data_IF_993320652359
#
_entry.id   IF_993320652359
#
_cell.length_a   1.000
_cell.length_b   1.000
_cell.length_c   1.000
_cell.angle_alpha   90.00
_cell.angle_beta   90.00
_cell.angle_gamma   90.00
#
_symmetry.space_group_name_H-M   'P 1'
#
loop_
_entity.id
_entity.type
_entity.pdbx_description
1 polymer ?
#
# COMPACT_ATOMS: atom_id res chain seq x y z
N UNK A 1 24.48 -5.99 3.88
CA UNK A 1 23.74 -5.05 2.88
C UNK A 1 22.84 -5.31 2.20
N UNK A 2 22.28 -6.66 1.83
CA UNK A 2 21.10 -6.86 1.27
C UNK A 2 20.03 -6.94 2.05
N UNK A 3 19.90 -6.75 3.02
CA UNK A 3 18.68 -6.10 4.57
C UNK A 3 18.56 -4.59 4.28
N UNK A 4 19.71 -3.56 3.81
CA UNK A 4 19.29 -2.61 3.59
C UNK A 4 18.41 -1.98 2.64
N UNK A 5 18.64 -2.68 1.53
CA UNK A 5 17.59 -2.91 0.10
C UNK A 5 16.03 -3.49 0.61
N UNK A 6 16.46 -4.22 1.18
CA UNK A 6 14.98 -5.00 1.38
C UNK A 6 14.11 -3.94 2.61
N UNK A 7 14.96 -3.35 3.16
CA UNK A 7 14.27 -2.86 4.46
C UNK A 7 14.21 -1.63 3.43
N UNK A 8 14.61 -1.08 2.71
CA UNK A 8 14.17 0.16 2.27
C UNK A 8 12.68 -0.20 0.97
N UNK A 9 12.94 -1.15 0.51
CA UNK A 9 11.35 -1.75 0.11
C UNK A 9 10.26 -2.08 0.56
N UNK A 10 10.40 -2.47 1.42
CA UNK A 10 9.17 -2.73 2.66
C UNK A 10 9.03 -1.13 3.45
N UNK A 11 9.74 -0.56 3.48
CA UNK A 11 9.05 1.11 3.53
C UNK A 11 8.84 1.35 3.11
N UNK A 12 8.81 1.70 1.28
CA UNK A 12 8.17 1.84 0.64
C UNK A 12 7.12 2.02 0.15
N UNK A 13 6.35 0.08 0.13
CA UNK A 13 5.53 -0.19 0.19
C UNK A 13 4.84 0.04 1.69
N UNK A 14 5.27 -0.08 2.83
CA UNK A 14 4.47 0.21 3.95
C UNK A 14 3.92 2.12 3.44
N UNK A 15 4.53 3.23 2.85
CA UNK A 15 4.86 3.71 2.94
C UNK A 15 3.28 4.71 2.02
N UNK A 16 3.61 3.41 0.48
CA UNK A 16 2.34 3.79 -0.43
C UNK A 16 0.96 3.27 0.11
N UNK A 17 0.76 1.81 0.69
CA UNK A 17 -0.21 1.65 1.79
C UNK A 17 -0.87 2.72 2.72
N UNK A 18 -0.32 3.78 3.49
CA UNK A 18 -0.33 4.83 3.82
C UNK A 18 -0.77 6.23 2.96
N UNK A 19 -0.39 5.72 1.84
CA UNK A 19 -0.70 7.39 1.12
C UNK A 19 -1.92 6.60 0.60
N UNK A 20 -2.20 5.31 -0.31
CA UNK A 20 -3.39 4.66 -0.10
C UNK A 20 -4.45 5.23 0.61
N UNK A 21 -4.13 4.65 1.82
CA UNK A 21 -5.22 4.66 3.00
C UNK A 21 -5.77 6.15 2.98
N UNK A 22 -5.30 7.33 2.97
CA UNK A 22 -5.39 8.63 2.79
C UNK A 22 -6.04 9.28 1.77
N UNK A 23 -6.06 8.84 0.22
CA UNK A 23 -6.48 8.89 -0.66
C UNK A 23 -8.14 8.14 -0.67
N UNK A 24 -7.57 6.72 -0.24
CA UNK A 24 -8.87 6.50 -0.15
C UNK A 24 -10.29 7.14 0.79
N UNK A 25 -9.59 7.63 2.15
CA UNK A 25 -10.36 8.43 3.15
C UNK A 25 -10.67 9.67 2.48
N UNK A 26 -9.57 10.43 1.62
CA UNK A 26 -10.26 11.56 1.18
C UNK A 26 -11.26 11.34 -0.41
N UNK A 27 -11.57 10.14 -0.75
CA UNK A 27 -12.37 10.17 -1.56
C UNK A 27 -13.63 10.10 -0.67
N UNK A 28 -13.75 9.22 0.32
CA UNK A 28 -14.70 9.50 0.95
C UNK A 28 -15.18 10.53 1.38
N UNK A 29 -14.36 11.43 2.01
CA UNK A 29 -14.79 12.87 2.44
C UNK A 29 -15.93 13.39 1.35
N UNK A 30 -15.27 13.24 0.08
CA UNK A 30 -15.51 13.92 -1.40
C UNK A 30 -16.99 13.21 -1.79
N UNK A 31 -17.68 11.66 -0.86
CA UNK A 31 -18.49 11.42 -1.91
C UNK A 31 -18.52 10.84 -2.59
N UNK A 32 -17.12 10.50 -3.33
CA UNK A 32 -16.89 9.49 -4.64
C UNK A 32 -16.77 7.85 -4.47
N UNK A 33 -17.61 7.47 -4.71
CA UNK A 33 -17.59 5.77 -4.16
C UNK A 33 -16.59 5.15 -4.58
N UNK A 34 -16.56 5.46 -6.05
CA UNK A 34 -16.18 4.84 -7.45
C UNK A 34 -14.12 4.79 -6.89
N UNK A 35 -13.97 6.24 -6.50
CA UNK A 35 -12.62 6.44 -6.06
C UNK A 35 -12.17 5.78 -4.94
N UNK A 36 -13.28 5.94 -3.90
CA UNK A 36 -12.47 5.03 -2.94
C UNK A 36 -12.85 3.94 -2.96
N UNK A 37 -13.18 3.08 -3.63
CA UNK A 37 -13.69 1.88 -4.10
C UNK A 37 -11.95 1.16 -5.16
N UNK A 38 -11.81 2.05 -5.59
CA UNK A 38 -10.67 1.95 -6.32
C UNK A 38 -9.26 2.11 -5.67
N UNK A 39 -9.44 3.13 -4.93
CA UNK A 39 -8.14 2.81 -3.79
C UNK A 39 -8.03 1.62 -2.92
N UNK A 40 -9.33 1.11 -2.47
CA UNK A 40 -9.41 0.47 -1.34
C UNK A 40 -9.21 -1.03 -2.31
N UNK A 41 -9.24 -1.12 -3.74
CA UNK A 41 -8.58 -2.19 -4.13
C UNK A 41 -7.36 -2.21 -4.47
N UNK A 42 -6.51 -0.76 -5.27
CA UNK A 42 -4.94 -0.80 -4.87
C UNK A 42 -4.69 -1.23 -3.56
N UNK A 43 -4.76 -0.72 -2.57
CA UNK A 43 -4.60 -0.88 -0.98
C UNK A 43 -4.62 -2.10 -0.86
N UNK A 44 -5.42 -3.00 -1.10
CA UNK A 44 -5.36 -4.68 -0.75
C UNK A 44 -4.23 -5.63 -1.79
N UNK A 45 -4.02 -4.79 -2.99
CA UNK A 45 -3.31 -5.25 -3.73
C UNK A 45 -1.84 -5.26 -3.29
N UNK A 46 -1.87 -3.92 -2.57
CA UNK A 46 -0.42 -3.26 -2.15
C UNK A 46 -0.11 -4.38 -0.78
N UNK A 47 -1.15 -4.61 -0.16
CA UNK A 47 -0.89 -5.20 0.94
C UNK A 47 -0.59 -6.60 0.68
N UNK A 48 -0.86 -7.11 -0.30
CA UNK A 48 -0.60 -8.67 -1.16
C UNK A 48 1.39 -8.39 -0.82
N UNK A 49 1.21 -7.65 -1.77
CA UNK A 49 2.79 -7.57 -2.54
C UNK A 49 3.51 -7.07 -1.08
N UNK A 50 3.37 -6.46 -0.03
CA UNK A 50 4.08 -6.43 1.11
C UNK A 50 4.22 -7.87 1.91
N UNK A 51 3.08 -8.62 1.62
CA UNK A 51 3.25 -10.26 2.31
C UNK A 51 4.24 -10.63 1.58
N UNK A 52 4.08 -10.64 0.24
CA UNK A 52 4.90 -11.18 -0.80
C UNK A 52 6.51 -10.75 -1.04
N UNK A 53 6.62 -9.65 -0.69
CA UNK A 53 7.66 -9.15 -0.81
C UNK A 53 8.57 -9.51 0.78
N UNK A 54 7.85 -9.80 1.97
CA UNK A 54 8.47 -10.16 2.96
C UNK A 54 8.42 -11.30 3.17
N UNK A 55 7.91 -12.64 2.46
CA UNK A 55 8.20 -14.33 2.28
C UNK A 55 9.20 -14.04 1.91
N UNK A 56 9.41 -13.31 0.56
CA UNK A 56 10.91 -13.63 -0.39
C UNK A 56 12.20 -13.66 0.41
N UNK A 57 11.85 -12.45 1.37
CA UNK A 57 13.39 -11.96 2.13
C UNK A 57 13.70 -12.45 3.37
N UNK A 58 12.57 -13.48 3.54
CA UNK A 58 12.39 -14.22 5.20
C UNK A 58 12.66 -15.48 5.17
#
# INVERSE_FOLDING_TARGET
MTDVYEGSLIRLFRRLEELLRQMAQAAKVMGSEELEEKFEESLKKVRRDIVAAQSLYL
#
